data_IF_333834777290
#
_entry.id   IF_333834777290
#
_cell.length_a   1.000
_cell.length_b   1.000
_cell.length_c   1.000
_cell.angle_alpha   90.00
_cell.angle_beta   90.00
_cell.angle_gamma   90.00
#
_symmetry.space_group_name_H-M   'P 1'
#
loop_
_entity.id
_entity.type
_entity.pdbx_description
1 polymer ?
#
# COMPACT_ATOMS: atom_id res chain seq x y z
N UNK A 1 0.69 -16.70 16.46
CA UNK A 1 0.74 -15.37 16.60
C UNK A 1 0.10 -15.20 15.53
N UNK A 2 -0.87 -14.20 16.18
CA UNK A 2 -2.15 -13.49 15.06
C UNK A 2 -1.42 -11.96 14.50
N UNK A 3 -0.78 -12.66 13.03
CA UNK A 3 0.22 -10.91 12.79
C UNK A 3 -1.13 -10.74 11.63
N UNK A 4 -1.91 -9.62 13.09
CA UNK A 4 -2.87 -8.62 12.61
C UNK A 4 -2.27 -7.50 11.96
N UNK A 5 -2.13 -7.25 10.54
CA UNK A 5 -1.54 -6.63 9.60
C UNK A 5 -2.45 -5.23 9.76
N UNK A 6 -1.85 -3.89 9.97
CA UNK A 6 -2.37 -2.65 10.30
C UNK A 6 -3.72 -2.56 8.33
N UNK A 7 -4.62 -2.06 8.93
CA UNK A 7 -5.63 -1.99 7.50
C UNK A 7 -4.99 -0.66 6.97
N UNK A 8 -4.82 -0.91 5.52
CA UNK A 8 -4.52 -0.20 4.47
C UNK A 8 -5.89 1.17 4.58
N UNK A 9 -5.27 2.14 4.80
CA UNK A 9 -6.11 3.18 5.08
C UNK A 9 -5.17 4.38 3.96
N UNK A 10 -6.03 5.18 3.50
CA UNK A 10 -5.54 6.41 2.48
C UNK A 10 -4.25 7.24 3.57
N UNK A 11 -4.77 7.46 4.53
CA UNK A 11 -4.03 8.21 5.48
C UNK A 11 -2.68 7.51 6.04
N UNK A 12 -2.14 6.23 5.53
CA UNK A 12 -1.31 5.14 5.79
C UNK A 12 -0.97 5.08 4.70
N UNK A 13 -1.41 5.30 3.48
CA UNK A 13 -0.72 4.91 1.91
C UNK A 13 -0.06 6.59 1.67
N UNK A 14 -0.43 7.49 2.45
CA UNK A 14 -0.26 9.12 2.01
C UNK A 14 1.21 9.04 3.21
N UNK A 15 0.96 8.06 4.14
CA UNK A 15 2.20 8.55 5.20
C UNK A 15 3.68 7.65 4.59
N UNK A 16 3.04 6.69 3.79
CA UNK A 16 4.25 6.46 2.88
C UNK A 16 4.89 6.54 1.19
N UNK A 17 4.47 8.14 1.44
CA UNK A 17 4.83 8.61 0.42
C UNK A 17 4.05 8.65 -0.84
N UNK A 18 3.19 7.74 -0.93
CA UNK A 18 2.52 7.38 -2.30
C UNK A 18 1.37 8.38 -2.37
N UNK A 19 0.83 8.74 -3.29
CA UNK A 19 0.19 9.74 -4.11
C UNK A 19 -0.81 9.15 -4.68
N UNK A 20 -2.65 9.36 -4.08
CA UNK A 20 -3.64 8.46 -4.26
C UNK A 20 -3.41 8.09 -5.69
N UNK A 21 -3.23 8.43 -6.89
CA UNK A 21 -2.72 7.89 -8.36
C UNK A 21 -1.72 6.91 -8.55
N UNK A 22 -0.64 7.05 -7.93
CA UNK A 22 0.19 5.89 -7.38
C UNK A 22 -0.28 4.63 -6.99
N UNK A 23 -1.30 4.61 -5.59
CA UNK A 23 -2.10 3.57 -5.11
C UNK A 23 -3.42 3.32 -6.23
N UNK A 24 -3.65 3.61 -6.58
CA UNK A 24 -4.62 3.26 -7.67
C UNK A 24 -3.49 2.67 -9.16
N UNK A 25 -3.04 3.21 -8.79
CA UNK A 25 -1.86 2.07 -10.33
C UNK A 25 -1.64 0.69 -9.73
N UNK A 26 -1.42 0.74 -8.45
CA UNK A 26 -0.69 -0.32 -7.77
C UNK A 26 -2.00 -1.57 -7.61
N UNK A 27 -3.64 -0.64 -7.05
CA UNK A 27 -4.30 -1.82 -7.29
C UNK A 27 -4.46 -2.27 -8.86
N UNK A 28 -4.76 -1.41 -10.00
CA UNK A 28 -4.93 -2.09 -10.84
C UNK A 28 -3.83 -3.11 -11.81
N UNK A 29 -2.26 -2.73 -10.92
CA UNK A 29 -1.44 -4.04 -11.45
C UNK A 29 -1.03 -5.56 -10.70
N UNK A 30 -2.05 -5.30 -9.69
CA UNK A 30 -2.17 -6.26 -8.34
C UNK A 30 -3.56 -6.76 -8.20
N UNK A 31 -4.15 -6.28 -8.97
CA UNK A 31 -5.31 -6.59 -8.90
C UNK A 31 -6.52 -6.75 -7.41
N UNK A 32 -5.66 -6.18 -6.18
CA UNK A 32 -6.27 -6.41 -4.96
C UNK A 32 -5.65 -5.09 -4.25
N UNK A 33 -6.24 -4.99 -2.89
CA UNK A 33 -5.24 -4.33 -1.91
C UNK A 33 -4.02 -5.23 -1.36
N UNK A 34 -2.81 -4.10 -1.66
CA UNK A 34 -1.63 -4.33 -1.15
C UNK A 34 -1.44 -5.15 0.27
N UNK A 35 -0.63 -5.44 1.06
CA UNK A 35 -0.49 -5.54 2.26
C UNK A 35 0.32 -4.45 3.33
N UNK A 36 0.61 -4.37 4.00
CA UNK A 36 1.25 -3.82 4.21
C UNK A 36 2.69 -3.84 3.97
N UNK A 37 3.25 -4.83 4.42
CA UNK A 37 4.63 -5.42 3.60
C UNK A 37 4.88 -4.62 2.04
N UNK A 38 3.93 -5.26 1.51
CA UNK A 38 4.12 -4.88 -0.46
C UNK A 38 3.69 -3.43 -0.50
N UNK A 39 3.10 -2.52 0.83
CA UNK A 39 2.73 -1.09 0.40
C UNK A 39 3.73 -0.56 0.48
N UNK A 40 5.00 -0.99 1.66
CA UNK A 40 6.50 -0.61 1.86
C UNK A 40 7.29 -1.05 0.92
N UNK A 41 7.06 -1.61 -0.03
CA UNK A 41 7.62 -1.84 -0.85
C UNK A 41 7.85 -1.36 -1.93
N UNK A 42 6.50 -1.31 -2.61
CA UNK A 42 6.21 -0.01 -3.39
C UNK A 42 6.88 1.35 -3.33
N UNK A 43 6.12 2.02 -2.17
CA UNK A 43 6.91 2.94 -1.36
C UNK A 43 8.70 2.92 -1.14
N UNK A 44 9.14 2.28 -1.80
CA UNK A 44 10.52 1.94 -1.90
C UNK A 44 10.96 2.02 -3.34
N UNK A 45 10.43 1.52 -3.94
CA UNK A 45 9.95 1.65 -5.51
C UNK A 45 10.09 2.73 -6.59
N UNK A 46 8.67 3.55 -5.75
CA UNK A 46 8.64 4.80 -6.51
C UNK A 46 8.87 5.62 -5.97
#
# INVERSE_FOLDING_TARGET
MSLHEPKITPDLVASHGLKPDEYERILQLIGREPTFTELGIFSAMW
#
